data_IF_003025896629
#
_entry.id   IF_003025896629
#
_cell.length_a   1.000
_cell.length_b   1.000
_cell.length_c   1.000
_cell.angle_alpha   90.00
_cell.angle_beta   90.00
_cell.angle_gamma   90.00
#
_symmetry.space_group_name_H-M   'P 1'
#
loop_
_entity.id
_entity.type
_entity.pdbx_description
1 polymer ?
#
# COMPACT_ATOMS: atom_id res chain seq x y z
N UNK A 1 -3.34 -4.61 12.79
CA UNK A 1 -3.41 -3.88 11.93
C UNK A 1 -2.42 -2.53 12.04
N UNK A 2 -1.84 -2.60 12.70
CA UNK A 2 -0.91 -1.08 13.06
C UNK A 2 0.49 -1.93 12.32
N UNK A 3 0.88 -3.13 12.46
CA UNK A 3 2.03 -3.62 11.83
C UNK A 3 1.85 -4.16 10.61
N UNK A 4 0.71 -3.45 9.51
CA UNK A 4 0.49 -3.82 8.19
C UNK A 4 0.53 -2.63 7.83
N UNK A 5 -0.03 -1.42 8.60
CA UNK A 5 -0.29 -0.07 7.74
C UNK A 5 0.75 0.52 7.27
N UNK A 6 2.12 0.62 7.76
CA UNK A 6 3.33 1.03 7.28
C UNK A 6 3.94 0.10 5.87
N UNK A 7 3.89 -1.01 5.58
CA UNK A 7 4.31 -1.40 4.31
C UNK A 7 3.08 -1.22 3.79
N UNK A 8 1.87 -1.42 3.77
CA UNK A 8 1.33 -0.94 3.06
C UNK A 8 0.79 0.24 2.50
N UNK A 9 1.38 1.91 3.27
CA UNK A 9 1.28 2.77 3.00
C UNK A 9 2.63 3.14 1.92
N UNK A 10 3.98 2.04 2.26
CA UNK A 10 5.09 2.18 0.89
C UNK A 10 4.33 1.50 -0.27
N UNK A 11 4.07 0.40 -0.20
CA UNK A 11 3.42 -0.07 -1.42
C UNK A 11 2.49 1.03 -2.42
N UNK A 12 1.90 1.37 -1.56
CA UNK A 12 0.62 2.14 -1.99
C UNK A 12 0.96 3.72 -2.61
N UNK A 13 2.11 4.23 -1.74
CA UNK A 13 2.46 6.06 -2.21
C UNK A 13 3.45 5.83 -1.88
N UNK A 14 4.66 4.90 -1.59
CA UNK A 14 6.32 5.27 -1.65
C UNK A 14 6.62 5.84 -0.80
N UNK A 15 5.79 5.61 0.58
CA UNK A 15 5.76 6.58 1.48
C UNK A 15 5.79 5.93 2.91
N UNK A 16 6.38 6.02 4.17
CA UNK A 16 5.89 5.50 5.12
C UNK A 16 4.99 6.29 6.56
N UNK A 17 4.74 7.76 5.46
CA UNK A 17 3.88 8.86 6.01
C UNK A 17 3.26 8.86 5.00
N UNK A 18 1.60 8.81 5.46
CA UNK A 18 0.83 9.40 4.57
C UNK A 18 -0.97 9.41 5.26
N UNK A 19 -1.98 9.43 4.32
CA UNK A 19 -3.51 9.29 4.94
C UNK A 19 -3.42 7.44 5.37
N UNK A 20 -4.89 7.70 5.60
CA UNK A 20 -5.67 6.32 6.23
C UNK A 20 -5.54 5.53 5.20
N UNK A 21 -5.56 3.81 5.81
CA UNK A 21 -5.15 3.15 4.49
C UNK A 21 -6.10 2.82 3.89
N UNK A 22 -7.59 3.61 4.18
CA UNK A 22 -8.78 3.28 3.56
C UNK A 22 -8.73 4.18 2.33
N UNK A 23 -8.51 5.71 2.73
CA UNK A 23 -8.11 6.89 2.02
C UNK A 23 -7.29 6.09 0.76
N UNK A 24 -6.39 5.97 1.04
CA UNK A 24 -4.76 5.99 0.04
C UNK A 24 -5.59 4.20 -0.88
N UNK A 25 -6.61 3.41 -0.71
CA UNK A 25 -7.48 2.64 -1.45
C UNK A 25 -7.95 3.32 -2.44
N UNK A 26 -9.14 4.65 -1.53
CA UNK A 26 -9.71 5.07 -2.40
C UNK A 26 -9.04 6.07 -3.74
N UNK A 27 -7.85 6.80 -3.42
CA UNK A 27 -7.47 7.37 -4.49
C UNK A 27 -6.86 6.56 -5.34
N UNK A 28 -5.68 5.67 -5.17
CA UNK A 28 -5.33 4.60 -5.72
C UNK A 28 -6.02 3.94 -6.86
N UNK A 29 -7.44 3.11 -6.57
CA UNK A 29 -7.85 2.66 -7.03
C UNK A 29 -7.61 0.92 -6.68
N UNK A 30 -8.94 0.17 -7.17
CA UNK A 30 -8.45 -1.36 -6.93
C UNK A 30 -7.38 -2.16 -7.07
N UNK A 31 -7.44 -1.66 -8.82
CA UNK A 31 -6.40 -2.27 -9.76
C UNK A 31 -5.52 -1.90 -9.80
N UNK A 32 -4.71 -0.85 -9.80
CA UNK A 32 -3.76 -0.21 -9.15
C UNK A 32 -2.52 -0.52 -8.10
N UNK A 33 -4.00 -0.59 -6.93
CA UNK A 33 -3.72 -1.16 -5.37
C UNK A 33 -2.81 -2.56 -4.97
N UNK A 34 -3.90 -3.44 -6.01
CA UNK A 34 -3.62 -4.68 -6.03
C UNK A 34 -1.94 -4.95 -7.17
N UNK A 35 -2.26 -4.32 -7.85
CA UNK A 35 -0.36 -4.26 -8.69
C UNK A 35 0.60 -3.64 -8.25
N UNK A 36 0.70 -3.13 -7.13
CA UNK A 36 1.55 -2.16 -6.15
C UNK A 36 1.47 -3.12 -4.96
N UNK A 37 0.61 -3.61 -4.51
CA UNK A 37 0.63 -4.95 -3.18
C UNK A 37 1.41 -6.33 -3.96
N UNK A 38 0.90 -6.71 -5.10
CA UNK A 38 1.59 -7.29 -5.59
C UNK A 38 3.50 -7.30 -5.95
N UNK A 39 3.74 -6.53 -6.43
CA UNK A 39 5.32 -5.76 -6.19
C UNK A 39 5.69 -5.95 -4.91
N UNK A 40 4.93 -5.22 -3.97
CA UNK A 40 5.53 -5.94 -2.56
C UNK A 40 5.84 -6.96 -2.01
N UNK A 41 4.75 -8.27 -2.42
CA UNK A 41 5.16 -9.39 -2.54
C UNK A 41 6.11 -10.17 -2.97
N UNK A 42 6.21 -9.67 -4.16
CA UNK A 42 7.85 -9.67 -5.30
C UNK A 42 8.90 -9.21 -4.57
N UNK A 43 8.80 -8.73 -3.89
CA UNK A 43 10.20 -7.63 -3.50
C UNK A 43 10.46 -8.81 -1.82
N UNK A 44 9.63 -9.24 -1.06
CA UNK A 44 9.78 -9.15 0.58
C UNK A 44 10.08 -10.97 0.35
N UNK A 45 9.74 -11.93 -0.81
CA UNK A 45 10.30 -13.10 -1.50
C UNK A 45 11.20 -13.49 -1.83
#
# INVERSE_FOLDING_TARGET
FVQLAQPMRIALIGSSAGPGVFEMFFVVGLHEALARLERLRDTIE
#
